data_IF_815123879416
#
_entry.id   IF_815123879416
#
_cell.length_a   1.000
_cell.length_b   1.000
_cell.length_c   1.000
_cell.angle_alpha   90.00
_cell.angle_beta   90.00
_cell.angle_gamma   90.00
#
_symmetry.space_group_name_H-M   'P 1'
#
loop_
_entity.id
_entity.type
_entity.pdbx_description
1 polymer ?
#
# COMPACT_ATOMS: atom_id res chain seq x y z
N UNK A 1 9.44 -8.26 25.32
CA UNK A 1 9.18 -7.65 24.68
C UNK A 1 9.61 -7.59 23.50
N UNK A 2 9.09 -8.43 21.71
CA UNK A 2 9.43 -8.09 20.89
C UNK A 2 9.26 -6.90 20.38
N UNK A 3 11.02 -6.58 19.61
CA UNK A 3 11.24 -5.26 19.12
C UNK A 3 10.21 -5.29 17.32
N UNK A 4 9.52 -4.52 16.93
CA UNK A 4 9.39 -4.73 15.67
C UNK A 4 8.95 -3.09 15.19
N UNK A 5 10.05 -3.43 13.62
CA UNK A 5 10.21 -2.10 13.19
C UNK A 5 9.49 -1.97 11.74
N UNK A 6 8.76 -0.65 12.00
CA UNK A 6 8.39 -0.50 10.44
C UNK A 6 8.83 0.49 9.78
N UNK A 7 9.53 0.34 8.44
CA UNK A 7 10.19 1.21 7.47
C UNK A 7 9.13 1.89 6.60
N UNK A 8 8.80 3.21 6.62
CA UNK A 8 7.78 4.05 6.00
C UNK A 8 8.06 5.27 6.68
N UNK A 9 7.59 6.67 5.82
CA UNK A 9 7.36 7.84 5.96
C UNK A 9 5.72 8.14 5.85
N UNK A 10 5.12 7.06 5.65
CA UNK A 10 3.63 7.88 4.84
C UNK A 10 2.66 7.55 6.34
N UNK A 11 2.59 8.74 6.82
CA UNK A 11 1.82 9.06 7.98
C UNK A 11 0.47 8.18 8.09
N UNK A 12 -0.10 7.85 6.78
CA UNK A 12 -1.09 7.22 7.11
C UNK A 12 -0.91 5.89 7.27
N UNK A 13 0.25 4.77 6.60
CA UNK A 13 0.43 3.91 7.36
C UNK A 13 0.93 3.98 8.77
N UNK A 14 1.70 4.58 9.50
CA UNK A 14 2.06 4.91 10.37
C UNK A 14 0.70 5.01 11.45
N UNK A 15 0.03 6.01 11.09
CA UNK A 15 -1.41 5.80 12.09
C UNK A 15 -1.94 4.58 11.73
N UNK A 16 -2.42 3.82 11.23
CA UNK A 16 -3.09 1.94 10.65
C UNK A 16 -2.14 1.34 11.59
N UNK A 17 -0.76 1.36 11.91
CA UNK A 17 -0.28 0.42 12.31
C UNK A 17 -0.09 0.73 13.95
N UNK A 18 -0.41 2.06 14.15
CA UNK A 18 -0.74 2.26 15.92
C UNK A 18 -1.72 2.06 16.34
N UNK A 19 -2.81 2.28 15.17
CA UNK A 19 -4.52 1.69 15.77
C UNK A 19 -4.54 -0.11 15.95
N UNK A 20 -3.68 -0.70 14.72
CA UNK A 20 -3.92 -1.91 14.61
C UNK A 20 -3.42 -2.63 16.24
N UNK A 21 -2.20 -2.12 16.29
CA UNK A 21 -0.78 -2.03 17.84
C UNK A 21 -1.86 -1.84 19.13
N UNK A 22 -2.75 -0.90 19.10
CA UNK A 22 -2.94 -0.23 20.22
C UNK A 22 -3.20 -0.98 21.52
N UNK A 23 -3.46 -2.24 21.64
CA UNK A 23 -3.80 -3.08 22.51
C UNK A 23 -3.00 -3.97 22.75
N UNK A 24 -1.62 -3.92 22.02
CA UNK A 24 -0.22 -4.78 22.23
C UNK A 24 0.01 -4.63 23.12
N UNK A 25 0.71 -5.00 24.12
CA UNK A 25 1.66 -4.68 25.27
C UNK A 25 3.07 -5.49 25.39
N UNK A 26 3.21 -6.76 24.24
CA UNK A 26 4.54 -7.62 24.80
C UNK A 26 5.05 -7.15 22.66
N UNK A 27 4.91 -5.79 22.31
CA UNK A 27 5.69 -5.77 20.78
C UNK A 27 5.55 -3.92 21.08
N UNK A 28 7.33 -3.66 21.29
CA UNK A 28 7.65 -2.28 21.44
C UNK A 28 7.73 -1.72 19.61
N UNK A 29 7.27 -0.99 19.29
CA UNK A 29 6.47 -0.63 17.93
C UNK A 29 7.51 0.41 17.43
N UNK A 30 8.40 0.49 16.47
CA UNK A 30 9.26 1.41 16.28
C UNK A 30 9.03 1.67 14.31
N UNK A 31 9.56 2.93 14.12
CA UNK A 31 9.53 3.79 12.89
C UNK A 31 10.50 4.28 12.34
N UNK A 32 10.80 3.76 11.11
CA UNK A 32 12.40 4.59 10.47
C UNK A 32 11.97 5.54 9.15
N UNK A 33 11.93 6.24 8.74
CA UNK A 33 11.58 6.88 8.16
C UNK A 33 12.80 7.62 7.17
N UNK A 34 13.60 6.87 6.74
CA UNK A 34 14.86 7.19 6.14
C UNK A 34 14.33 7.01 4.67
N UNK A 35 14.98 7.81 3.52
CA UNK A 35 14.44 7.93 2.38
C UNK A 35 15.40 6.90 1.94
N UNK A 36 15.39 5.92 1.74
CA UNK A 36 16.04 4.68 1.60
C UNK A 36 15.78 4.74 -0.54
N UNK A 37 16.72 4.43 -1.05
CA UNK A 37 16.33 4.04 -2.51
C UNK A 37 15.89 2.72 -2.53
N UNK A 38 14.62 3.19 -3.30
CA UNK A 38 13.70 1.93 -3.18
C UNK A 38 14.76 1.47 -4.72
N UNK A 39 14.43 -0.04 -4.67
CA UNK A 39 14.98 -0.80 -5.38
C UNK A 39 13.66 -1.26 -6.74
N UNK A 40 13.93 -0.88 -7.79
CA UNK A 40 13.21 -1.09 -8.82
C UNK A 40 13.34 -2.59 -9.20
N UNK A 41 12.14 -2.96 -8.91
CA UNK A 41 11.47 -4.68 -8.74
C UNK A 41 10.39 -4.92 -9.48
N UNK A 42 9.94 -5.92 -9.98
CA UNK A 42 8.59 -6.22 -11.25
C UNK A 42 7.01 -6.40 -9.73
N UNK A 43 7.67 -6.63 -8.66
CA UNK A 43 6.24 -6.70 -7.83
C UNK A 43 6.59 -5.62 -6.74
N UNK A 44 5.43 -5.29 -5.83
CA UNK A 44 5.68 -4.88 -4.85
C UNK A 44 5.56 -5.57 -3.27
N UNK A 45 6.27 -7.04 -3.69
CA UNK A 45 6.37 -8.66 -3.04
C UNK A 45 8.31 -8.14 -2.87
N UNK A 46 8.42 -8.26 -4.19
CA UNK A 46 9.75 -8.08 -4.09
C UNK A 46 10.65 -6.59 -3.56
N UNK A 47 9.84 -5.39 -4.14
CA UNK A 47 10.27 -3.93 -3.59
C UNK A 47 10.47 -4.29 -1.98
N UNK A 48 8.87 -4.59 -1.12
CA UNK A 48 8.91 -5.01 0.14
C UNK A 48 10.04 -5.79 1.26
N UNK A 49 10.07 -6.77 -0.02
CA UNK A 49 11.16 -8.15 0.96
C UNK A 49 12.93 -7.62 0.81
N UNK A 50 13.08 -6.81 -0.53
CA UNK A 50 15.08 -6.65 -0.47
C UNK A 50 14.96 -5.38 0.53
N UNK A 51 13.72 -4.47 0.75
CA UNK A 51 13.67 -3.61 1.89
C UNK A 51 13.88 -3.72 3.03
N UNK A 52 12.92 -4.96 3.35
CA UNK A 52 12.90 -5.57 5.16
C UNK A 52 14.36 -6.28 5.30
N UNK A 53 14.83 -6.94 4.02
CA UNK A 53 15.87 -7.49 4.56
C UNK A 53 17.54 -7.07 4.63
N UNK A 54 17.27 -5.94 4.09
CA UNK A 54 18.28 -4.92 3.77
C UNK A 54 18.08 -4.03 5.52
N UNK A 55 17.34 -3.88 5.61
CA UNK A 55 17.18 -2.78 7.13
C UNK A 55 17.01 -4.31 8.56
N UNK A 56 16.88 -5.33 8.48
CA UNK A 56 16.81 -6.34 9.19
C UNK A 56 18.41 -7.12 9.79
N UNK A 57 19.04 -6.42 8.47
CA UNK A 57 20.86 -6.62 9.07
C UNK A 57 21.07 -5.71 9.93
N UNK A 58 20.78 -4.17 10.10
CA UNK A 58 21.33 -3.10 10.67
C UNK A 58 20.10 -2.86 12.21
N UNK A 59 19.15 -3.02 12.54
CA UNK A 59 18.25 -3.29 13.43
C UNK A 59 18.08 -4.85 14.21
N UNK A 60 18.09 -4.47 15.62
CA UNK A 60 18.45 -5.77 16.41
C UNK A 60 16.62 -6.01 16.75
N UNK A 61 16.04 -7.12 15.57
CA UNK A 61 14.46 -7.17 15.89
C UNK A 61 13.58 -7.73 14.32
N UNK A 62 12.73 -7.67 14.75
CA UNK A 62 11.54 -7.63 13.25
C UNK A 62 11.64 -6.58 12.70
N UNK A 63 11.59 -6.79 11.30
CA UNK A 63 11.29 -5.45 10.26
C UNK A 63 9.97 -5.88 9.08
N UNK A 64 9.36 -4.76 9.05
CA UNK A 64 8.35 -4.54 8.18
C UNK A 64 8.45 -3.79 7.59
N UNK A 65 8.25 -3.90 5.76
CA UNK A 65 8.25 -2.61 4.59
C UNK A 65 6.87 -3.35 4.37
N UNK A 66 6.12 -2.26 4.02
CA UNK A 66 5.01 -2.81 3.01
C UNK A 66 5.17 -1.51 1.62
N UNK A 67 4.69 -2.20 0.55
CA UNK A 67 4.49 -1.55 -0.78
C UNK A 67 3.20 -1.64 -0.86
N UNK A 68 2.44 -0.59 -1.95
CA UNK A 68 1.48 -0.81 -2.85
C UNK A 68 1.23 -0.68 -4.02
N UNK A 69 1.07 -1.16 -4.62
CA UNK A 69 0.91 -1.10 -6.61
C UNK A 69 -0.60 -1.13 -6.52
N UNK A 70 -0.61 -0.34 -7.68
CA UNK A 70 -2.07 -0.35 -8.45
C UNK A 70 -1.34 -1.48 -9.98
N UNK A 71 -3.05 -2.11 -9.80
CA UNK A 71 -3.18 -2.96 -11.08
C UNK A 71 -4.46 -2.41 -11.76
N UNK A 72 -4.32 -2.42 -13.16
CA UNK A 72 -5.57 -1.82 -13.75
C UNK A 72 -5.49 -3.21 -14.98
N UNK A 73 -6.55 -3.64 -15.26
CA UNK A 73 -6.45 -5.14 -15.76
C UNK A 73 -6.40 -4.60 -17.03
N UNK A 74 -7.22 -4.08 -17.91
CA UNK A 74 -7.17 -3.60 -19.03
C UNK A 74 -5.45 -3.08 -19.57
N UNK A 75 -4.74 -2.99 -18.97
CA UNK A 75 -3.74 -2.14 -19.34
C UNK A 75 -2.87 -3.32 -18.81
N UNK A 76 -2.94 -4.37 -18.85
CA UNK A 76 -1.35 -5.34 -18.70
C UNK A 76 -0.99 -5.42 -17.72
N UNK A 77 -0.64 -5.53 -16.36
CA UNK A 77 -0.91 -5.22 -15.46
C UNK A 77 -0.46 -3.67 -15.08
N UNK A 78 -0.34 -2.97 -15.92
CA UNK A 78 -0.28 -0.99 -15.46
C UNK A 78 -0.73 -0.17 -14.60
N UNK A 79 -0.54 -0.03 -13.56
CA UNK A 79 1.34 0.84 -13.56
C UNK A 79 2.22 -0.46 -12.60
N UNK A 80 1.48 -1.29 -11.91
CA UNK A 80 2.11 -1.92 -11.08
C UNK A 80 3.29 -1.32 -9.87
N UNK A 81 4.26 -2.33 -9.90
CA UNK A 81 5.12 -1.11 -8.85
C UNK A 81 5.44 0.16 -9.01
N UNK A 82 5.15 0.56 -10.55
CA UNK A 82 5.62 2.27 -10.65
C UNK A 82 4.45 3.01 -10.11
N UNK A 83 3.50 2.60 -9.68
CA UNK A 83 2.21 3.23 -9.28
C UNK A 83 2.10 4.71 -8.60
N UNK A 84 3.40 5.14 -7.97
CA UNK A 84 3.99 6.10 -7.34
C UNK A 84 4.37 7.45 -8.21
N UNK A 85 5.22 6.55 -9.09
CA UNK A 85 5.73 7.60 -10.07
C UNK A 85 4.96 8.00 -11.63
N UNK A 86 4.26 7.06 -11.77
CA UNK A 86 2.95 7.45 -12.84
C UNK A 86 2.11 8.22 -11.95
N UNK A 87 1.35 8.18 -10.87
CA UNK A 87 0.69 9.20 -10.03
C UNK A 87 0.92 10.68 -10.34
N UNK A 88 2.60 10.97 -9.73
CA UNK A 88 3.13 11.88 -10.01
C UNK A 88 3.75 12.35 -11.22
N UNK A 89 4.05 11.64 -12.05
CA UNK A 89 4.29 12.11 -13.10
C UNK A 89 3.34 11.99 -14.62
N UNK A 90 2.09 11.57 -14.47
CA UNK A 90 1.54 11.23 -15.73
C UNK A 90 -0.13 11.72 -15.22
N UNK A 91 -0.18 13.06 -16.08
CA UNK A 91 -2.08 13.52 -15.74
C UNK A 91 -3.04 12.46 -15.56
N UNK A 92 -4.11 12.69 -14.99
CA UNK A 92 -5.93 11.62 -14.91
C UNK A 92 -5.91 11.34 -16.29
N UNK A 93 -5.71 12.89 -16.75
CA UNK A 93 -6.34 12.79 -18.42
C UNK A 93 -5.64 12.05 -19.71
N UNK A 94 -4.33 11.59 -19.11
CA UNK A 94 -3.75 10.97 -19.73
C UNK A 94 -4.24 9.32 -19.69
N UNK A 95 -4.29 8.78 -18.39
CA UNK A 95 -4.86 7.38 -18.06
C UNK A 95 -6.20 7.35 -18.96
N UNK A 96 -6.65 8.07 -18.73
CA UNK A 96 -8.28 8.14 -19.08
C UNK A 96 -8.66 7.83 -20.67
N UNK A 97 -7.95 8.73 -21.02
CA UNK A 97 -7.49 8.53 -22.64
C UNK A 97 -6.90 7.34 -22.89
N UNK A 98 -6.12 6.80 -22.22
CA UNK A 98 -5.37 5.00 -22.71
C UNK A 98 -6.06 4.09 -21.92
N UNK A 99 -7.30 4.12 -21.40
CA UNK A 99 -8.63 3.52 -21.00
C UNK A 99 -10.08 3.61 -21.58
N UNK A 100 -9.90 4.67 -23.07
CA UNK A 100 -11.10 5.37 -23.89
C UNK A 100 -11.61 4.40 -24.65
N UNK A 101 -11.51 3.18 -24.76
CA UNK A 101 -11.87 2.19 -25.74
C UNK A 101 -11.51 1.11 -24.91
N UNK A 102 -11.78 1.04 -23.64
CA UNK A 102 -11.57 -0.67 -22.76
C UNK A 102 -12.99 -0.34 -22.24
N UNK A 103 -13.76 -1.37 -22.20
CA UNK A 103 -14.76 -1.64 -21.38
C UNK A 103 -14.42 -2.78 -19.99
N UNK A 104 -13.30 -2.99 -19.21
CA UNK A 104 -13.01 -3.73 -18.21
C UNK A 104 -12.57 -2.44 -17.48
N UNK A 105 -13.09 -1.22 -16.65
CA UNK A 105 -12.24 -0.82 -16.25
C UNK A 105 -11.99 -1.02 -14.34
N UNK A 106 -12.22 -2.55 -14.05
CA UNK A 106 -11.57 -3.13 -12.87
C UNK A 106 -10.34 -2.88 -12.06
N UNK A 107 -9.89 -3.11 -11.71
CA UNK A 107 -8.14 -2.89 -10.73
C UNK A 107 -8.06 -3.32 -9.71
N UNK A 108 -7.09 -3.53 -9.19
CA UNK A 108 -6.75 -3.99 -7.33
C UNK A 108 -5.49 -3.63 -7.11
N UNK A 109 -5.41 -2.91 -6.24
CA UNK A 109 -4.05 -2.23 -5.44
C UNK A 109 -3.73 -3.71 -4.88
N UNK A 110 -2.50 -4.41 -5.20
CA UNK A 110 -2.04 -4.67 -4.29
C UNK A 110 -0.65 -4.13 -2.72
N UNK A 111 -1.42 -5.06 -1.65
CA UNK A 111 -0.82 -4.21 -0.48
C UNK A 111 -0.20 -5.49 -0.15
N UNK A 112 1.72 -5.24 -0.44
CA UNK A 112 2.27 -6.55 0.38
C UNK A 112 3.25 -5.66 1.08
N UNK A 113 3.21 -7.07 2.77
CA UNK A 113 3.65 -6.33 3.46
C UNK A 113 4.58 -7.44 3.55
N UNK A 114 6.10 -7.24 4.14
CA UNK A 114 7.32 -8.43 3.98
C UNK A 114 7.59 -8.21 5.53
N UNK A 115 7.47 -9.17 6.79
CA UNK A 115 8.45 -9.13 7.80
C UNK A 115 9.22 -9.92 7.51
N UNK A 116 10.85 -9.75 7.74
CA UNK A 116 12.01 -10.08 8.06
C UNK A 116 12.50 -10.17 9.94
N UNK A 117 12.97 -11.04 9.48
CA UNK A 117 13.87 -11.55 10.67
C UNK A 117 15.76 -11.17 10.86
N UNK A 118 16.82 -10.98 12.10
CA UNK A 118 17.98 -10.82 11.53
C UNK A 118 18.46 -11.86 10.96
N UNK A 119 18.14 -13.22 11.19
CA UNK A 119 18.59 -13.92 10.26
C UNK A 119 18.15 -14.25 8.99
N UNK A 120 17.53 -13.17 8.04
CA UNK A 120 17.43 -13.19 7.15
C UNK A 120 15.95 -14.11 6.41
N UNK A 121 15.40 -14.31 7.57
CA UNK A 121 14.02 -14.94 6.74
C UNK A 121 12.77 -14.04 6.98
N UNK A 122 11.71 -14.66 6.07
CA UNK A 122 11.18 -13.87 5.52
C UNK A 122 9.59 -14.51 5.87
N UNK A 123 8.52 -13.70 6.06
CA UNK A 123 7.25 -14.01 5.72
C UNK A 123 6.71 -12.64 5.07
N UNK A 124 5.70 -13.40 4.27
CA UNK A 124 4.69 -12.66 2.91
C UNK A 124 3.42 -12.52 3.29
N UNK A 125 2.91 -11.12 3.19
CA UNK A 125 1.09 -11.08 3.45
C UNK A 125 0.82 -10.21 2.32
N UNK A 126 -0.11 -10.73 1.68
CA UNK A 126 -0.62 -10.12 0.48
C UNK A 126 -1.93 -9.79 0.73
N UNK A 127 -2.34 -8.63 0.37
CA UNK A 127 -3.99 -8.70 0.50
C UNK A 127 -4.39 -7.38 -0.42
N UNK A 128 -5.81 -7.78 -1.52
CA UNK A 128 -6.00 -6.98 -3.00
C UNK A 128 -7.43 -6.63 -2.43
N UNK A 129 -6.84 -5.10 -2.14
CA UNK A 129 -8.17 -3.92 -2.80
C UNK A 129 -8.84 -4.04 -4.05
N UNK A 130 -9.61 -4.52 -4.37
CA UNK A 130 -10.66 -4.18 -5.47
C UNK A 130 -10.81 -2.80 -5.93
N UNK A 131 -10.73 -2.62 -6.93
CA UNK A 131 -11.32 -0.93 -7.61
C UNK A 131 -12.05 -1.07 -8.65
N UNK A 132 -12.66 0.45 -9.16
CA UNK A 132 -13.23 0.77 -10.36
C UNK A 132 -12.41 1.71 -10.49
N UNK A 133 -12.73 2.16 -12.03
CA UNK A 133 -11.76 2.89 -12.39
C UNK A 133 -13.00 4.32 -13.47
N UNK A 134 -13.28 5.02 -12.84
CA UNK A 134 -14.35 6.31 -13.47
C UNK A 134 -13.78 6.40 -14.67
N UNK A 135 -15.22 6.21 -15.78
CA UNK A 135 -14.97 7.00 -17.26
C UNK A 135 -14.23 8.80 -17.19
N UNK A 136 -14.31 9.16 -15.91
CA UNK A 136 -14.85 10.92 -15.55
C UNK A 136 -13.83 11.28 -14.50
N UNK A 137 -12.94 12.43 -14.73
CA UNK A 137 -12.29 12.38 -13.07
C UNK A 137 -13.42 13.39 -12.04
N UNK A 138 -13.37 12.89 -11.19
CA UNK A 138 -14.29 13.72 -10.50
C UNK A 138 -13.57 14.03 -9.16
N UNK A 139 -13.80 15.29 -8.64
CA UNK A 139 -12.86 15.90 -7.31
C UNK A 139 -12.08 16.85 -7.56
N UNK A 140 -11.15 17.31 -6.86
CA UNK A 140 -9.98 18.16 -7.13
C UNK A 140 -8.82 18.21 -6.45
N UNK A 141 -8.88 16.57 -5.40
CA UNK A 141 -8.02 16.03 -4.44
C UNK A 141 -7.49 15.12 -5.21
N UNK A 142 -6.03 15.23 -4.99
CA UNK A 142 -5.21 13.95 -5.83
C UNK A 142 -5.03 14.18 -7.41
N UNK A 143 -4.37 13.08 -8.01
CA UNK A 143 -4.59 13.26 -9.54
C UNK A 143 -5.07 11.76 -9.81
N UNK A 144 -4.36 10.69 -9.91
CA UNK A 144 -5.65 9.32 -10.06
C UNK A 144 -6.44 9.36 -9.29
N UNK A 145 -6.44 9.86 -7.69
CA UNK A 145 -7.25 9.68 -6.51
C UNK A 145 -8.79 9.81 -7.43
N UNK A 146 -8.73 11.04 -8.47
CA UNK A 146 -9.57 11.45 -9.19
C UNK A 146 -10.88 10.31 -9.92
N UNK A 147 -10.35 9.32 -10.16
CA UNK A 147 -10.56 7.80 -11.06
C UNK A 147 -11.03 6.98 -10.08
N UNK A 148 -9.98 6.74 -9.31
CA UNK A 148 -9.89 5.23 -8.47
C UNK A 148 -11.29 5.12 -7.14
N UNK A 149 -12.32 4.80 -7.67
CA UNK A 149 -13.43 3.96 -6.99
C UNK A 149 -13.24 2.72 -5.95
N UNK A 150 -13.61 2.31 -4.78
CA UNK A 150 -13.64 1.21 -4.15
C UNK A 150 -14.52 0.42 -4.70
N UNK A 151 -14.50 -1.43 -5.05
CA UNK A 151 -14.95 -1.70 -5.61
C UNK A 151 -16.34 -2.06 -4.57
N UNK A 152 -17.91 -1.78 -5.16
CA UNK A 152 -19.26 -1.39 -4.31
C UNK A 152 -19.35 -0.07 -3.58
N UNK A 153 -18.50 0.89 -4.30
CA UNK A 153 -18.66 2.12 -3.82
C UNK A 153 -18.94 2.90 -5.32
N UNK A 154 -19.54 4.06 -4.78
CA UNK A 154 -19.78 4.99 -5.85
C UNK A 154 -19.12 6.41 -5.84
N UNK A 155 -18.26 6.91 -5.21
CA UNK A 155 -17.19 7.97 -4.66
C UNK A 155 -16.03 7.46 -4.98
N UNK A 156 -14.93 8.66 -6.05
CA UNK A 156 -14.11 8.41 -6.17
C UNK A 156 -13.39 8.85 -4.65
N UNK A 157 -12.10 8.53 -4.99
CA UNK A 157 -10.99 8.76 -3.63
C UNK A 157 -10.63 10.12 -3.11
N UNK A 158 -11.34 11.02 -4.35
CA UNK A 158 -10.91 12.67 -4.33
C UNK A 158 -12.27 13.05 -4.09
N UNK A 159 -12.67 12.24 -4.29
CA UNK A 159 -14.64 12.84 -3.50
C UNK A 159 -14.77 12.52 -2.15
N UNK A 160 -14.25 11.60 -1.32
CA UNK A 160 -14.55 10.94 -0.10
C UNK A 160 -13.16 12.01 0.58
N UNK A 161 -11.84 12.06 0.02
CA UNK A 161 -11.36 13.07 0.87
C UNK A 161 -11.97 14.97 1.09
N UNK A 162 -12.48 14.80 -0.47
CA UNK A 162 -13.49 16.30 -0.21
C UNK A 162 -14.80 16.27 1.02
N UNK A 163 -15.07 15.42 1.21
CA UNK A 163 -16.27 15.66 1.92
C UNK A 163 -15.84 14.26 3.62
N UNK A 164 -13.77 14.11 3.63
CA UNK A 164 -13.95 13.86 5.07
C UNK A 164 -14.55 12.68 5.25
N UNK A 165 -14.94 11.99 4.36
CA UNK A 165 -15.50 10.38 4.33
C UNK A 165 -14.24 9.88 4.78
N UNK A 166 -13.88 9.12 5.86
CA UNK A 166 -12.76 8.01 5.84
C UNK A 166 -12.99 6.52 5.04
N UNK A 167 -12.31 6.48 4.63
CA UNK A 167 -12.65 4.91 3.47
C UNK A 167 -12.30 4.44 4.64
N UNK A 168 -13.28 3.24 3.87
CA UNK A 168 -13.24 1.86 5.41
C UNK A 168 -11.48 1.31 5.66
N UNK A 169 -11.47 1.83 7.38
CA UNK A 169 -9.74 2.04 7.91
C UNK A 169 -9.43 0.40 7.33
N UNK A 170 -10.09 -0.46 8.27
CA UNK A 170 -10.06 -1.95 8.13
C UNK A 170 -9.28 -2.59 6.56
N UNK A 171 -9.82 -1.92 5.42
CA UNK A 171 -9.29 -2.50 4.32
C UNK A 171 -7.64 -1.91 4.26
N UNK A 172 -7.71 -1.02 4.74
CA UNK A 172 -5.67 -1.08 4.59
C UNK A 172 -4.98 -1.84 5.72
N UNK A 173 -6.00 -2.09 6.75
CA UNK A 173 -4.97 -2.58 8.04
C UNK A 173 -4.38 -4.11 7.87
N UNK A 174 -5.31 -4.65 6.89
CA UNK A 174 -5.22 -6.52 7.07
C UNK A 174 -4.07 -6.99 6.89
N UNK A 175 -3.03 -6.45 6.06
CA UNK A 175 -1.70 -6.91 6.30
C UNK A 175 -1.52 -6.85 7.43
N UNK A 176 -1.34 -5.77 8.76
CA UNK A 176 -0.70 -5.48 9.88
C UNK A 176 -1.59 -6.32 10.70
N UNK A 177 -2.94 -6.80 10.70
CA UNK A 177 -3.77 -7.24 11.49
C UNK A 177 -2.80 -9.07 11.17
N UNK A 178 -2.59 -9.59 9.99
CA UNK A 178 -2.30 -10.68 9.72
C UNK A 178 -0.67 -10.44 9.88
N UNK A 179 0.04 -9.46 10.42
CA UNK A 179 1.21 -9.61 11.00
C UNK A 179 1.19 -9.60 12.80
N UNK A 180 0.07 -8.83 12.76
CA UNK A 180 -0.33 -8.98 14.47
C UNK A 180 -0.38 -10.53 15.07
N UNK A 181 -1.28 -11.24 14.08
CA UNK A 181 -2.21 -12.59 14.45
C UNK A 181 -1.01 -13.82 14.15
N UNK A 182 -0.12 -13.58 13.15
CA UNK A 182 1.38 -14.17 12.88
C UNK A 182 2.36 -14.47 14.23
N UNK A 183 2.37 -13.27 14.71
CA UNK A 183 3.29 -12.91 15.86
C UNK A 183 2.47 -12.99 17.48
N UNK A 184 1.42 -13.63 17.50
CA UNK A 184 0.67 -14.07 18.59
C UNK A 184 0.84 -15.77 18.75
N UNK A 185 1.15 -16.34 17.76
CA UNK A 185 1.55 -17.84 17.43
C UNK A 185 2.75 -18.46 17.61
#
# INVERSE_FOLDING_TARGET
>A
MIKLTFITSNEDKIKSVKEVFSNVTNIDLHFVHNDIPEIQGNSSVEIARETALHYARHVNGLVVREDHSLYIRSLYPFPGPYTNFFNNSMPVETLLSMMKNMSDRTGYFELAAVLADTDGKTKEFVYRVKINISEYAVGDKGNWDRVLILDGEELTFSQKAQKNIVTSEHIWHQNYIHILNHLKT
#
